data_IF_882739559184
#
_entry.id   IF_882739559184
#
_cell.length_a   1.000
_cell.length_b   1.000
_cell.length_c   1.000
_cell.angle_alpha   90.00
_cell.angle_beta   90.00
_cell.angle_gamma   90.00
#
_symmetry.space_group_name_H-M   'P 1'
#
loop_
_entity.id
_entity.type
_entity.pdbx_description
1 polymer ?
#
# COMPACT_ATOMS: atom_id res chain seq x y z
N UNK A 1 68.93 -21.09 27.95
CA UNK A 1 69.55 -22.70 28.75
C UNK A 1 68.36 -23.64 28.07
N UNK A 2 67.05 -23.18 28.13
CA UNK A 2 66.37 -23.97 26.86
C UNK A 2 66.50 -24.41 25.62
N UNK A 3 66.73 -23.12 24.75
CA UNK A 3 67.00 -23.29 23.52
C UNK A 3 68.06 -24.17 22.91
N UNK A 4 69.15 -24.53 23.93
CA UNK A 4 70.54 -25.10 24.02
C UNK A 4 70.32 -26.91 24.17
N UNK A 5 69.34 -26.90 24.50
CA UNK A 5 68.78 -28.47 24.45
C UNK A 5 67.53 -28.80 23.55
N UNK A 6 67.03 -28.05 23.30
CA UNK A 6 66.44 -28.33 21.80
C UNK A 6 66.61 -28.37 20.64
N UNK A 7 68.12 -27.46 20.54
CA UNK A 7 69.06 -27.68 19.20
C UNK A 7 70.18 -28.76 19.43
N UNK A 8 70.47 -29.73 20.91
CA UNK A 8 71.14 -30.96 20.22
C UNK A 8 70.18 -32.16 20.14
N UNK A 9 68.88 -32.02 20.72
CA UNK A 9 67.78 -33.21 20.72
C UNK A 9 67.55 -33.20 18.90
N UNK A 10 67.61 -31.94 18.21
CA UNK A 10 67.01 -32.29 17.14
C UNK A 10 68.32 -32.78 16.04
N UNK A 11 68.89 -32.50 16.77
CA UNK A 11 70.57 -32.93 16.03
C UNK A 11 70.87 -34.87 16.38
N UNK A 12 70.50 -35.44 17.19
CA UNK A 12 70.73 -36.75 17.59
C UNK A 12 69.15 -37.90 17.18
N UNK A 13 68.57 -37.10 16.79
CA UNK A 13 67.45 -38.33 16.28
C UNK A 13 66.27 -38.36 17.35
N UNK A 14 66.33 -38.16 18.13
CA UNK A 14 65.44 -38.84 19.10
C UNK A 14 63.98 -38.11 19.04
N UNK A 15 63.41 -38.25 18.00
CA UNK A 15 62.15 -37.39 18.18
C UNK A 15 60.85 -38.23 18.08
N UNK A 16 61.04 -39.23 18.85
CA UNK A 16 59.81 -40.48 19.28
C UNK A 16 59.35 -40.30 20.80
N UNK A 17 59.45 -39.37 21.69
CA UNK A 17 59.24 -39.41 23.00
C UNK A 17 57.96 -38.16 23.02
N UNK A 18 56.98 -38.87 22.92
CA UNK A 18 55.45 -38.32 23.31
C UNK A 18 55.06 -37.53 24.33
N UNK A 19 56.54 -37.79 25.53
CA UNK A 19 56.24 -36.80 26.68
C UNK A 19 57.03 -35.44 26.57
N UNK A 20 57.64 -35.57 25.69
CA UNK A 20 58.41 -34.28 25.16
C UNK A 20 57.37 -33.23 24.78
N UNK A 21 56.48 -33.65 23.43
CA UNK A 21 55.25 -32.74 23.30
C UNK A 21 54.46 -32.33 23.85
N UNK A 22 54.27 -32.98 25.01
CA UNK A 22 53.05 -32.58 26.19
C UNK A 22 53.76 -31.48 27.17
N UNK A 23 54.92 -31.89 27.36
CA UNK A 23 55.52 -31.13 28.46
C UNK A 23 55.65 -29.61 27.11
N UNK A 24 56.19 -29.33 26.24
CA UNK A 24 56.17 -28.16 25.90
C UNK A 24 54.54 -27.31 25.15
N UNK A 25 53.65 -28.41 25.02
CA UNK A 25 52.32 -27.93 25.01
C UNK A 25 51.94 -27.11 25.96
N UNK A 26 52.11 -27.57 27.38
CA UNK A 26 51.59 -27.52 28.51
C UNK A 26 52.15 -26.46 29.46
N UNK A 27 53.16 -26.29 28.48
CA UNK A 27 54.31 -24.64 29.28
C UNK A 27 54.54 -23.13 28.12
N UNK A 28 53.75 -23.99 27.06
CA UNK A 28 52.97 -22.90 26.14
C UNK A 28 51.96 -22.39 26.63
N UNK A 29 50.72 -23.01 26.87
CA UNK A 29 49.62 -23.05 27.44
C UNK A 29 49.56 -22.17 29.04
N UNK A 30 50.71 -22.02 29.86
CA UNK A 30 50.89 -21.41 31.19
C UNK A 30 51.08 -19.94 30.77
N UNK A 31 51.39 -19.41 29.54
CA UNK A 31 51.72 -17.85 29.42
C UNK A 31 50.83 -16.92 28.96
N UNK A 32 49.47 -18.09 28.44
CA UNK A 32 48.43 -16.86 27.48
C UNK A 32 47.80 -16.30 29.39
N UNK A 33 47.78 -15.19 29.18
CA UNK A 33 47.15 -14.46 30.40
C UNK A 33 45.73 -14.83 30.22
N UNK A 34 44.70 -15.32 31.04
CA UNK A 34 43.56 -15.23 30.90
C UNK A 34 42.40 -13.97 30.38
N UNK A 35 43.61 -12.76 30.42
CA UNK A 35 42.57 -11.29 29.32
C UNK A 35 42.92 -11.68 27.82
N UNK A 36 43.76 -12.41 27.33
CA UNK A 36 43.98 -12.82 25.60
C UNK A 36 42.76 -13.68 25.15
N UNK A 37 42.37 -15.01 25.96
CA UNK A 37 40.87 -16.16 25.86
C UNK A 37 40.01 -15.33 26.16
N UNK A 38 39.84 -14.01 27.04
CA UNK A 38 38.89 -12.92 26.88
C UNK A 38 38.49 -12.29 25.77
N UNK A 39 39.28 -11.73 25.24
CA UNK A 39 39.67 -10.50 24.11
C UNK A 39 39.05 -11.46 22.93
N UNK A 40 39.64 -12.74 22.56
CA UNK A 40 39.28 -13.73 21.36
C UNK A 40 37.70 -13.85 21.34
N UNK A 41 37.10 -14.21 22.93
CA UNK A 41 35.79 -14.61 22.66
C UNK A 41 35.44 -13.42 22.35
N UNK A 42 35.45 -12.33 22.73
CA UNK A 42 34.91 -11.13 22.95
C UNK A 42 34.46 -10.53 21.14
N UNK A 43 35.85 -10.88 20.41
CA UNK A 43 36.05 -10.65 19.35
C UNK A 43 35.27 -11.40 18.55
N UNK A 44 34.98 -12.44 18.97
CA UNK A 44 33.68 -13.68 18.15
C UNK A 44 32.56 -13.55 18.06
N UNK A 45 32.40 -12.81 19.33
CA UNK A 45 30.95 -12.33 19.78
C UNK A 45 30.46 -11.16 19.34
N UNK A 46 31.23 -10.36 18.84
CA UNK A 46 31.04 -8.87 18.48
C UNK A 46 30.54 -9.15 16.50
N UNK A 47 31.15 -10.24 16.24
CA UNK A 47 30.95 -10.80 14.89
C UNK A 47 29.32 -11.47 14.36
N UNK A 48 28.85 -11.38 15.54
CA UNK A 48 27.09 -12.19 16.10
C UNK A 48 26.52 -12.06 15.24
N UNK A 49 26.30 -10.09 15.19
CA UNK A 49 25.27 -9.24 15.12
C UNK A 49 25.33 -8.62 13.79
N UNK A 50 25.82 -9.28 12.76
CA UNK A 50 25.05 -8.81 11.01
C UNK A 50 24.03 -9.19 11.17
N UNK A 51 23.16 -7.91 11.33
CA UNK A 51 22.07 -7.97 10.59
C UNK A 51 22.11 -8.76 9.19
N UNK A 52 21.40 -9.87 9.10
CA UNK A 52 21.30 -10.64 8.20
C UNK A 52 20.27 -9.49 6.85
N UNK A 53 21.82 -9.03 6.15
CA UNK A 53 20.74 -8.59 5.11
C UNK A 53 20.35 -9.21 4.15
N UNK A 54 18.94 -9.04 4.41
CA UNK A 54 17.59 -9.32 3.56
C UNK A 54 17.96 -9.86 2.13
N UNK A 55 18.44 -11.09 1.53
CA UNK A 55 19.00 -11.50 0.71
C UNK A 55 17.93 -11.38 -0.83
N UNK A 56 17.82 -9.73 -1.31
CA UNK A 56 16.92 -9.86 -2.13
C UNK A 56 17.25 -10.73 -3.48
N UNK A 57 16.05 -11.47 -3.49
CA UNK A 57 16.73 -12.35 -5.01
C UNK A 57 16.31 -11.62 -6.16
N UNK A 58 17.20 -12.02 -6.98
CA UNK A 58 16.58 -11.00 -8.16
C UNK A 58 15.39 -11.83 -9.11
N UNK A 59 14.94 -10.62 -9.60
CA UNK A 59 13.59 -10.42 -9.65
C UNK A 59 12.96 -11.41 -10.56
N UNK A 60 13.81 -12.22 -11.37
CA UNK A 60 13.74 -13.52 -12.18
C UNK A 60 13.19 -14.45 -11.02
N UNK A 61 13.35 -14.28 -9.63
CA UNK A 61 13.42 -15.53 -8.95
C UNK A 61 12.41 -15.76 -8.22
N UNK A 62 12.00 -14.88 -8.06
CA UNK A 62 10.53 -14.11 -6.74
C UNK A 62 9.22 -13.60 -7.48
N UNK A 63 8.56 -13.81 -6.98
CA UNK A 63 6.79 -13.35 -7.53
C UNK A 63 6.90 -11.56 -7.24
N UNK A 64 6.53 -11.17 -8.14
CA UNK A 64 5.82 -9.77 -8.07
C UNK A 64 5.33 -9.21 -6.92
N UNK A 65 5.03 -8.37 -6.05
CA UNK A 65 4.42 -7.69 -5.56
C UNK A 65 3.32 -7.10 -6.25
N UNK A 66 2.28 -6.79 -6.14
CA UNK A 66 1.51 -6.42 -7.09
C UNK A 66 0.34 -5.31 -5.85
N UNK A 67 0.50 -3.94 -6.48
CA UNK A 67 0.19 -3.34 -5.98
C UNK A 67 -1.37 -2.37 -6.42
N UNK A 68 -2.92 -2.31 -6.09
CA UNK A 68 -3.54 -1.91 -6.60
C UNK A 68 -4.21 -0.85 -6.02
N UNK A 69 -3.96 0.06 -6.90
CA UNK A 69 -4.38 1.91 -6.52
C UNK A 69 -6.15 1.72 -6.97
N UNK A 70 -7.06 2.30 -6.21
CA UNK A 70 -8.05 2.72 -6.22
C UNK A 70 -8.63 4.01 -6.27
N UNK A 71 -9.24 4.53 -7.17
CA UNK A 71 -9.01 6.11 -7.66
C UNK A 71 -10.44 6.17 -6.89
N UNK A 72 -10.67 7.79 -6.52
CA UNK A 72 -11.61 8.57 -6.10
C UNK A 72 -12.56 8.47 -7.37
N UNK A 73 -14.04 8.74 -7.02
CA UNK A 73 -15.05 8.52 -7.96
C UNK A 73 -16.46 8.84 -7.13
N UNK A 74 -16.53 9.09 -5.78
CA UNK A 74 -17.81 9.11 -5.08
C UNK A 74 -18.87 7.93 -5.42
N UNK A 75 -20.02 7.78 -6.37
CA UNK A 75 -20.64 7.26 -6.45
C UNK A 75 -20.28 5.75 -7.36
N UNK A 76 -19.55 6.70 -8.61
CA UNK A 76 -18.89 5.50 -9.49
C UNK A 76 -18.14 4.32 -8.43
N UNK A 77 -17.56 4.15 -7.24
CA UNK A 77 -16.72 3.71 -6.56
C UNK A 77 -17.49 2.05 -6.85
N UNK A 78 -18.71 1.95 -6.85
CA UNK A 78 -19.41 0.60 -7.09
C UNK A 78 -18.80 0.01 -8.04
N UNK A 79 -18.22 0.71 -9.17
CA UNK A 79 -17.47 0.10 -10.02
C UNK A 79 -15.97 -0.62 -9.73
N UNK A 80 -15.84 -0.34 -8.52
CA UNK A 80 -14.31 -1.08 -7.66
C UNK A 80 -14.64 -2.26 -7.29
N UNK A 81 -15.88 -2.58 -6.89
CA UNK A 81 -16.01 -3.53 -6.15
C UNK A 81 -16.38 -4.73 -7.44
N UNK A 82 -16.75 -4.19 -8.60
CA UNK A 82 -17.10 -5.29 -9.27
C UNK A 82 -15.41 -5.65 -10.29
N UNK A 83 -14.71 -4.81 -10.03
CA UNK A 83 -13.00 -4.99 -10.67
C UNK A 83 -12.36 -6.20 -9.21
N UNK A 84 -12.60 -5.58 -8.44
CA UNK A 84 -11.83 -6.56 -7.05
C UNK A 84 -12.81 -8.07 -7.05
N UNK A 85 -14.19 -8.30 -7.68
CA UNK A 85 -14.82 -9.61 -8.14
C UNK A 85 -13.74 -10.11 -8.70
N UNK A 86 -13.93 -9.27 -10.39
CA UNK A 86 -13.18 -9.52 -11.62
C UNK A 86 -11.60 -10.58 -11.10
N UNK A 87 -10.99 -9.80 -10.65
CA UNK A 87 -9.44 -10.23 -9.86
C UNK A 87 -9.64 -11.30 -8.98
N UNK A 88 -10.44 -11.17 -7.93
CA UNK A 88 -10.36 -12.71 -6.86
C UNK A 88 -11.01 -13.29 -7.35
N UNK A 89 -11.98 -13.76 -8.74
CA UNK A 89 -12.52 -14.62 -9.71
C UNK A 89 -11.06 -15.84 -10.61
N UNK A 90 -10.14 -14.48 -10.96
CA UNK A 90 -8.80 -15.13 -11.32
C UNK A 90 -8.28 -15.13 -10.42
N UNK A 91 -8.19 -15.28 -9.39
CA UNK A 91 -7.31 -15.25 -8.37
C UNK A 91 -5.67 -14.48 -8.33
N UNK A 92 -5.95 -13.18 -8.86
CA UNK A 92 -4.54 -12.43 -9.30
C UNK A 92 -4.23 -11.88 -7.61
N UNK A 93 -3.17 -12.09 -7.10
CA UNK A 93 -2.85 -11.42 -5.61
C UNK A 93 -2.73 -10.38 -5.69
N UNK A 94 -3.23 -9.65 -4.70
CA UNK A 94 -3.03 -8.23 -4.15
C UNK A 94 -2.70 -8.45 -2.91
N UNK A 95 -0.95 -7.43 -2.78
CA UNK A 95 -0.31 -7.86 -1.88
C UNK A 95 -0.26 -6.08 -0.77
N UNK A 96 -0.77 -4.99 -1.80
CA UNK A 96 -0.90 -3.74 -0.96
C UNK A 96 -2.45 -3.22 -2.00
N UNK A 97 -3.21 -2.16 -0.89
CA UNK A 97 -3.90 -1.71 -1.54
C UNK A 97 -3.80 -0.08 -1.22
N UNK A 98 -3.94 0.47 -2.38
CA UNK A 98 -3.77 2.29 -2.56
C UNK A 98 -5.28 2.59 -2.64
N UNK A 99 -5.98 3.06 -1.51
CA UNK A 99 -7.41 4.14 -2.22
C UNK A 99 -7.15 5.55 -1.85
N UNK A 100 -7.99 6.57 -2.61
CA UNK A 100 -8.31 7.60 -2.64
C UNK A 100 -9.85 7.72 -2.60
N UNK A 101 -10.27 9.03 -1.49
CA UNK A 101 -11.65 8.78 -1.27
C UNK A 101 -12.72 7.46 -1.56
N UNK A 102 -13.72 7.36 -2.08
CA UNK A 102 -14.41 6.11 -2.41
C UNK A 102 -13.46 5.12 -2.67
N UNK A 103 -12.72 5.13 -3.14
CA UNK A 103 -11.35 4.31 -3.08
C UNK A 103 -10.57 3.55 -1.85
N UNK A 104 -10.58 4.58 -1.23
CA UNK A 104 -10.01 3.97 0.09
C UNK A 104 -10.96 3.41 1.20
N UNK A 105 -12.54 4.08 1.23
CA UNK A 105 -13.46 3.26 1.40
C UNK A 105 -13.59 1.83 0.89
N UNK A 106 -13.57 1.58 -0.11
CA UNK A 106 -13.75 -0.13 -1.06
C UNK A 106 -12.58 -0.49 -0.44
N UNK A 107 -11.83 -0.21 -0.95
CA UNK A 107 -10.09 -0.78 -0.40
C UNK A 107 -9.92 -1.20 0.92
N UNK A 108 -10.39 0.25 1.65
CA UNK A 108 -10.19 -0.54 3.39
C UNK A 108 -11.15 -1.81 3.99
N UNK A 109 -12.07 -1.77 3.54
CA UNK A 109 -13.42 -2.54 3.43
C UNK A 109 -12.68 -4.04 2.93
N UNK A 110 -12.23 -4.07 1.55
CA UNK A 110 -11.68 -5.33 1.09
C UNK A 110 -10.59 -5.62 1.92
N UNK A 111 -9.15 -4.36 2.22
CA UNK A 111 -8.22 -5.04 2.56
C UNK A 111 -8.42 -5.43 4.19
N UNK A 112 -9.49 -5.49 5.29
CA UNK A 112 -9.61 -5.97 6.21
C UNK A 112 -10.21 -7.30 5.91
N UNK A 113 -10.98 -7.40 4.91
CA UNK A 113 -11.63 -9.03 4.35
C UNK A 113 -11.45 -8.80 3.32
N UNK A 114 -10.74 -9.94 3.16
CA UNK A 114 -10.78 -9.76 0.91
C UNK A 114 -11.99 -10.91 0.74
N UNK A 115 -12.80 -10.32 0.35
CA UNK A 115 -14.28 -11.42 -0.12
C UNK A 115 -15.10 -10.49 -0.74
N UNK A 116 -15.04 -10.48 -1.77
CA UNK A 116 -15.97 -9.57 -2.87
C UNK A 116 -17.36 -10.27 -2.93
N UNK A 117 -17.54 -11.28 -2.43
CA UNK A 117 -19.22 -11.45 -2.66
C UNK A 117 -19.85 -10.67 -1.31
N UNK A 118 -19.27 -10.87 0.10
CA UNK A 118 -19.38 -10.09 1.04
C UNK A 118 -19.73 -8.51 0.50
N UNK A 119 -18.28 -8.02 -0.01
CA UNK A 119 -18.03 -6.69 -0.19
C UNK A 119 -19.43 -6.08 -1.85
N UNK A 120 -19.40 -7.04 -2.61
CA UNK A 120 -21.05 -6.82 -3.40
C UNK A 120 -22.44 -6.93 -2.57
N UNK A 121 -22.45 -7.80 -1.76
CA UNK A 121 -23.76 -7.78 -0.61
C UNK A 121 -23.52 -6.43 0.22
N UNK A 122 -22.43 -5.96 0.77
CA UNK A 122 -22.56 -4.46 1.03
C UNK A 122 -23.05 -3.32 0.23
N UNK A 123 -22.39 -3.45 -0.30
CA UNK A 123 -22.51 -2.16 -1.66
C UNK A 123 -24.06 -2.03 -2.36
N UNK A 124 -24.94 -2.92 -2.60
CA UNK A 124 -26.33 -3.64 -2.68
C UNK A 124 -26.85 -3.02 -1.62
N UNK A 125 -26.85 -3.20 -0.23
CA UNK A 125 -27.57 -2.71 0.77
C UNK A 125 -26.93 -1.15 1.02
N UNK A 126 -26.10 -0.66 0.71
CA UNK A 126 -25.81 0.79 0.93
C UNK A 126 -27.05 1.67 0.17
N UNK A 127 -26.79 2.83 1.20
CA UNK A 127 -27.59 3.39 0.77
C UNK A 127 -26.82 5.07 1.44
N UNK A 128 -27.91 5.78 0.25
CA UNK A 128 -26.39 7.31 0.40
C UNK A 128 -26.79 8.08 1.37
N UNK A 129 -27.97 7.40 2.70
CA UNK A 129 -28.36 8.26 3.94
C UNK A 129 -27.53 7.55 4.77
N UNK A 130 -26.77 6.39 4.66
CA UNK A 130 -25.73 5.28 5.24
C UNK A 130 -24.05 6.28 5.48
N UNK A 131 -23.76 6.98 4.53
CA UNK A 131 -22.70 7.65 4.21
C UNK A 131 -22.85 9.42 4.72
N UNK A 132 -23.69 9.66 3.78
CA UNK A 132 -24.21 11.50 4.11
C UNK A 132 -24.68 11.93 5.28
N UNK A 133 -24.14 12.68 6.51
CA UNK A 133 -24.96 13.26 7.48
C UNK A 133 -25.00 14.97 6.83
N UNK A 134 -26.08 14.94 5.70
CA UNK A 134 -26.47 16.44 5.69
C UNK A 134 -26.93 16.91 6.76
N UNK A 135 -26.57 18.26 7.11
CA UNK A 135 -27.12 19.15 8.02
C UNK A 135 -26.78 20.42 7.67
N UNK A 136 -28.45 21.08 8.15
CA UNK A 136 -28.95 22.47 7.88
C UNK A 136 -27.93 23.42 8.77
N UNK A 137 -27.48 23.20 9.51
CA UNK A 137 -26.98 23.79 10.55
C UNK A 137 -25.18 23.81 10.85
N UNK A 138 -24.81 23.17 9.48
CA UNK A 138 -23.67 22.87 9.45
C UNK A 138 -22.72 24.38 8.90
N UNK A 139 -21.42 24.02 9.34
CA UNK A 139 -20.34 25.09 9.42
C UNK A 139 -19.54 25.78 8.16
N UNK A 140 -19.56 26.59 8.19
CA UNK A 140 -19.34 28.05 6.84
C UNK A 140 -17.95 26.90 5.84
N UNK A 141 -17.64 25.81 6.40
CA UNK A 141 -16.57 24.68 5.19
C UNK A 141 -16.80 23.86 4.60
N UNK A 142 -18.37 23.32 5.27
CA UNK A 142 -18.65 22.09 4.32
C UNK A 142 -20.11 21.52 5.14
N UNK A 143 -21.31 21.04 3.87
CA UNK A 143 -22.60 20.73 4.54
C UNK A 143 -22.31 19.55 5.33
N UNK A 144 -21.83 18.73 5.11
CA UNK A 144 -21.64 17.02 5.67
C UNK A 144 -20.13 17.11 6.88
N UNK A 145 -20.70 16.95 8.01
CA UNK A 145 -19.63 16.24 8.88
C UNK A 145 -18.50 15.21 8.57
N UNK A 146 -19.62 13.94 8.00
CA UNK A 146 -18.57 12.64 7.99
C UNK A 146 -18.89 11.63 9.31
N UNK A 147 -19.76 11.96 9.85
CA UNK A 147 -19.79 11.28 11.30
C UNK A 147 -20.81 10.01 11.04
N UNK A 148 -21.21 9.85 9.55
CA UNK A 148 -21.97 8.81 8.87
C UNK A 148 -20.80 7.75 8.19
N UNK A 149 -20.28 8.69 7.76
CA UNK A 149 -18.90 7.70 7.02
C UNK A 149 -18.05 7.31 7.97
N UNK A 150 -17.50 7.51 8.98
CA UNK A 150 -16.74 7.07 9.91
C UNK A 150 -17.49 5.81 10.93
N UNK A 151 -19.29 6.46 10.95
CA UNK A 151 -19.77 4.85 11.70
C UNK A 151 -19.87 3.97 10.94
N UNK A 152 -20.17 4.33 9.49
CA UNK A 152 -20.17 3.63 8.02
C UNK A 152 -18.62 2.25 8.43
N UNK A 153 -17.75 2.81 8.32
CA UNK A 153 -15.93 2.45 8.46
C UNK A 153 -16.26 1.41 9.81
N UNK A 154 -16.59 2.27 11.11
CA UNK A 154 -16.37 1.14 12.01
C UNK A 154 -17.15 -0.40 11.95
N UNK A 155 -18.67 0.12 11.84
CA UNK A 155 -19.35 -1.17 11.33
C UNK A 155 -19.01 -2.27 10.23
N UNK A 156 -18.37 -1.80 8.92
CA UNK A 156 -17.98 -2.11 8.03
C UNK A 156 -16.80 -2.85 7.94
N UNK A 157 -15.30 -2.44 8.47
CA UNK A 157 -14.27 -2.52 8.37
C UNK A 157 -13.76 -3.34 9.67
N UNK A 158 -13.29 -4.87 9.31
CA UNK A 158 -13.53 -5.61 10.39
C UNK A 158 -11.91 -5.34 11.38
N UNK A 159 -10.80 -4.87 10.70
CA UNK A 159 -10.05 -4.41 11.03
C UNK A 159 -9.68 -2.82 11.93
N UNK A 160 -10.22 -2.95 13.34
CA UNK A 160 -10.45 -1.27 13.81
C UNK A 160 -8.80 -0.27 13.08
N UNK A 161 -7.79 -0.94 12.86
CA UNK A 161 -6.32 -0.11 12.37
C UNK A 161 -5.87 -0.57 11.29
N UNK A 162 -5.59 0.50 10.73
CA UNK A 162 -5.27 0.39 9.26
C UNK A 162 -4.12 -0.81 8.96
N UNK A 163 -3.03 -1.14 9.89
CA UNK A 163 -1.53 -1.53 10.47
C UNK A 163 -2.18 -2.97 10.62
N UNK A 164 -3.48 -3.13 11.42
CA UNK A 164 -4.15 -5.01 11.40
C UNK A 164 -4.85 -5.41 10.02
N UNK A 165 -4.79 -4.89 9.02
CA UNK A 165 -5.58 -5.26 8.18
C UNK A 165 -4.92 -6.62 7.13
N UNK A 166 -5.49 -7.79 6.85
CA UNK A 166 -5.17 -8.60 6.13
C UNK A 166 -4.25 -8.12 4.89
N UNK A 167 -4.80 -7.69 4.05
CA UNK A 167 -3.30 -6.63 2.45
C UNK A 167 -3.43 -5.50 2.98
N UNK A 168 -2.09 -5.36 3.05
CA UNK A 168 -1.51 -3.84 3.81
C UNK A 168 -2.39 -2.54 3.15
N UNK A 169 -3.06 -1.44 3.57
CA UNK A 169 -3.32 -0.86 2.96
C UNK A 169 -3.00 0.61 3.43
N UNK A 170 -2.90 1.69 2.47
CA UNK A 170 -2.66 3.07 2.47
C UNK A 170 -3.77 3.93 1.58
N UNK A 171 -4.60 4.62 2.80
CA UNK A 171 -5.86 5.93 2.28
C UNK A 171 -5.01 6.90 1.37
N UNK A 172 -5.20 7.59 1.01
CA UNK A 172 -4.38 8.85 0.64
C UNK A 172 -5.38 9.66 0.50
N UNK A 173 -5.14 10.97 0.92
CA UNK A 173 -5.11 12.23 1.42
C UNK A 173 -4.61 13.60 0.69
N UNK A 174 -5.18 14.90 0.82
CA UNK A 174 -4.16 16.12 0.74
C UNK A 174 -4.43 17.25 1.77
N UNK A 175 -3.26 17.56 2.58
CA UNK A 175 -2.47 18.82 3.41
C UNK A 175 -3.27 20.20 2.64
N UNK A 176 -4.46 20.14 2.49
CA UNK A 176 -4.49 21.51 2.02
C UNK A 176 -3.91 23.13 2.42
N UNK A 177 -2.75 22.90 3.07
CA UNK A 177 -2.14 24.14 3.41
C UNK A 177 -0.52 24.21 2.33
N UNK A 178 -0.38 22.57 2.09
CA UNK A 178 1.13 22.53 1.19
C UNK A 178 0.51 21.89 -0.23
N UNK A 179 -0.60 21.14 -0.77
CA UNK A 179 -0.47 20.64 -1.40
C UNK A 179 -0.44 18.97 -1.77
N UNK A 180 1.19 18.64 -0.44
CA UNK A 180 1.50 17.61 -0.28
C UNK A 180 0.62 16.26 0.16
N UNK A 181 0.89 15.10 -0.91
CA UNK A 181 -0.03 14.23 0.05
C UNK A 181 0.29 13.92 1.07
N UNK A 182 -1.05 13.23 1.86
CA UNK A 182 -0.92 12.88 3.38
C UNK A 182 -1.45 11.36 3.17
N UNK A 183 -0.54 9.94 4.02
CA UNK A 183 -0.44 8.74 3.49
C UNK A 183 -0.88 8.17 4.39
N UNK A 184 -2.08 7.60 4.81
CA UNK A 184 -2.57 7.18 5.99
C UNK A 184 -2.24 5.68 5.77
N UNK A 185 -0.85 4.86 6.53
CA UNK A 185 -0.75 3.51 6.85
C UNK A 185 -0.64 2.72 8.06
N UNK A 186 -1.28 4.04 8.90
CA UNK A 186 -1.81 3.50 10.45
C UNK A 186 -2.47 4.31 11.00
N UNK A 187 -3.26 3.61 12.24
CA UNK A 187 -4.19 4.17 12.93
C UNK A 187 -5.53 3.58 12.46
N UNK A 188 -6.24 4.55 13.00
CA UNK A 188 -7.95 4.31 12.87
C UNK A 188 -8.33 4.43 11.62
N UNK A 189 -9.04 3.28 10.82
CA UNK A 189 -9.61 3.15 9.57
C UNK A 189 -10.34 4.19 9.49
N UNK A 190 -11.48 4.45 10.29
CA UNK A 190 -12.17 5.51 9.76
C UNK A 190 -11.54 6.75 9.50
N UNK A 191 -11.04 7.38 10.73
CA UNK A 191 -10.13 8.64 10.38
C UNK A 191 -9.62 8.76 8.94
N UNK A 192 -8.85 7.87 8.67
CA UNK A 192 -8.06 7.98 7.17
C UNK A 192 -9.10 7.69 6.29
N UNK A 193 -10.12 6.68 5.71
CA UNK A 193 -11.26 7.06 4.81
C UNK A 193 -11.83 8.16 5.32
N UNK A 194 -12.52 8.59 6.40
CA UNK A 194 -13.46 9.89 6.24
C UNK A 194 -12.14 11.45 5.56
N UNK A 195 -10.69 11.25 6.32
CA UNK A 195 -9.84 12.25 5.60
C UNK A 195 -9.70 12.18 4.11
N UNK A 196 -9.65 10.95 3.82
CA UNK A 196 -9.60 10.58 2.01
C UNK A 196 -10.67 11.29 1.86
N UNK A 197 -11.54 10.95 2.03
CA UNK A 197 -12.96 11.49 1.31
C UNK A 197 -13.74 12.66 1.67
N UNK A 198 -12.63 13.73 2.28
CA UNK A 198 -12.93 15.00 2.81
C UNK A 198 -13.36 16.18 1.58
N UNK A 199 -14.17 15.40 0.53
CA UNK A 199 -14.08 16.62 -0.75
C UNK A 199 -14.25 18.00 -0.42
N UNK A 200 -13.26 19.01 -0.87
CA UNK A 200 -13.65 20.60 -0.57
C UNK A 200 -15.25 20.73 -0.79
N UNK A 201 -15.90 21.55 -0.22
CA UNK A 201 -17.23 22.23 -0.29
C UNK A 201 -17.94 21.43 0.14
N UNK A 202 -18.22 19.71 0.37
CA UNK A 202 -18.98 19.04 0.56
C UNK A 202 -18.67 18.42 1.53
N UNK A 203 -17.68 18.22 2.01
CA UNK A 203 -16.87 17.72 3.41
C UNK A 203 -16.54 19.01 4.27
N UNK A 204 -16.60 18.94 5.66
CA UNK A 204 -16.06 19.55 6.49
C UNK A 204 -14.47 19.17 6.68
N UNK A 205 -13.42 19.55 6.18
CA UNK A 205 -12.00 19.25 6.38
C UNK A 205 -11.54 18.78 7.47
N UNK A 206 -10.64 17.83 7.78
CA UNK A 206 -10.20 16.91 8.94
C UNK A 206 -9.04 17.55 9.57
N UNK A 207 -9.11 18.25 10.69
CA UNK A 207 -7.93 19.10 11.20
C UNK A 207 -7.31 17.42 11.94
N UNK A 208 -6.04 17.48 11.73
CA UNK A 208 -5.23 15.92 12.18
C UNK A 208 -3.92 16.54 12.66
N UNK A 209 -3.38 16.79 13.58
CA UNK A 209 -2.67 18.10 14.39
C UNK A 209 -2.09 19.15 13.66
N UNK A 210 -1.13 19.37 13.28
CA UNK A 210 -1.42 21.25 12.61
C UNK A 210 -1.35 20.82 10.82
N UNK A 211 -2.18 19.94 10.29
CA UNK A 211 -2.67 20.07 9.13
C UNK A 211 -3.93 20.03 9.00
N UNK A 212 -4.89 20.64 8.07
CA UNK A 212 -6.11 20.78 7.36
C UNK A 212 -5.89 19.99 6.12
N UNK A 213 -6.78 18.45 6.51
CA UNK A 213 -6.57 17.69 5.49
C UNK A 213 -7.88 16.87 4.77
N UNK A 214 -8.02 17.30 3.40
CA UNK A 214 -9.16 17.33 2.27
C UNK A 214 -8.50 15.77 1.68
N UNK A 215 -9.88 15.20 0.57
CA UNK A 215 -9.55 14.73 -0.02
C UNK A 215 -8.87 14.49 -1.28
N UNK A 216 -7.95 13.28 -1.33
CA UNK A 216 -7.01 13.22 -2.28
C UNK A 216 -7.40 13.22 -3.86
N UNK A 217 -8.49 13.33 -4.12
CA UNK A 217 -8.60 13.69 -5.53
C UNK A 217 -8.40 15.32 -5.16
N UNK A 218 -7.99 16.31 -4.84
CA UNK A 218 -7.57 17.43 -5.09
C UNK A 218 -6.11 17.69 -5.96
N UNK A 219 -5.17 16.16 -5.47
CA UNK A 219 -4.14 15.98 -6.24
C UNK A 219 -4.23 14.98 -6.97
N UNK A 220 -4.85 14.27 -7.88
CA UNK A 220 -5.30 13.57 -8.11
C UNK A 220 -5.87 12.32 -8.04
N UNK A 221 -6.90 11.47 -8.83
CA UNK A 221 -7.87 10.88 -7.85
C UNK A 221 -7.02 9.20 -8.02
N UNK A 222 -6.10 9.21 -8.52
CA UNK A 222 -5.40 7.84 -8.48
C UNK A 222 -3.65 8.11 -8.22
N UNK A 223 -3.28 7.19 -7.39
CA UNK A 223 -1.57 7.18 -6.77
C UNK A 223 -0.99 6.24 -6.82
N UNK A 224 -0.50 6.23 -8.00
CA UNK A 224 0.14 4.53 -8.77
C UNK A 224 1.25 5.11 -7.59
N UNK A 225 2.18 6.05 -7.81
CA UNK A 225 3.50 6.76 -7.12
C UNK A 225 3.55 6.09 -5.05
N UNK A 226 2.10 6.17 -5.15
CA UNK A 226 2.42 5.63 -3.49
C UNK A 226 2.36 4.10 -3.95
N UNK A 227 1.98 3.60 -4.51
CA UNK A 227 1.99 2.12 -4.59
C UNK A 227 3.34 1.59 -4.89
N UNK A 228 4.26 2.04 -5.47
CA UNK A 228 5.46 1.89 -5.99
C UNK A 228 6.35 2.37 -4.71
N UNK A 229 6.23 3.17 -4.15
CA UNK A 229 7.00 3.82 -2.58
C UNK A 229 6.27 2.64 -1.84
N UNK A 230 5.65 2.01 -1.62
CA UNK A 230 4.96 1.81 -0.69
C UNK A 230 5.52 -0.20 -1.24
N UNK A 231 6.43 -0.20 -2.24
CA UNK A 231 7.21 -1.87 -2.71
C UNK A 231 6.15 -2.40 -3.53
N UNK A 232 5.37 -2.03 -4.48
CA UNK A 232 4.88 -2.53 -5.16
C UNK A 232 5.90 -2.69 -6.86
N UNK A 233 6.14 -3.82 -7.23
CA UNK A 233 6.37 -4.07 -8.02
C UNK A 233 5.90 -4.16 -9.53
N UNK A 234 4.62 -4.14 -9.67
CA UNK A 234 3.72 -4.26 -10.71
C UNK A 234 1.91 -3.28 -9.93
N UNK A 235 2.16 -2.34 -10.67
CA UNK A 235 0.91 -1.68 -10.41
C UNK A 235 -0.33 -1.26 -11.35
N UNK A 236 -1.11 -1.73 -10.51
CA UNK A 236 -2.88 -2.10 -11.34
C UNK A 236 -3.35 -0.81 -10.75
N UNK A 237 -3.59 0.31 -11.72
CA UNK A 237 -4.66 1.28 -11.56
C UNK A 237 -6.21 0.94 -11.66
N UNK A 238 -7.26 1.50 -11.09
CA UNK A 238 -8.46 1.03 -10.99
C UNK A 238 -8.85 2.94 -11.70
N UNK A 239 -9.04 3.15 -12.83
CA UNK A 239 -9.59 4.61 -12.28
C UNK A 239 -11.27 4.60 -13.31
N UNK A 240 -11.87 5.60 -11.99
CA UNK A 240 -13.30 5.46 -12.04
C UNK A 240 -13.96 6.95 -12.33
N UNK A 241 -12.86 7.67 -12.96
CA UNK A 241 -13.26 8.96 -13.45
C UNK A 241 -14.09 9.16 -14.64
N UNK A 242 -14.97 10.06 -14.57
CA UNK A 242 -16.06 10.31 -15.42
C UNK A 242 -15.62 11.12 -16.88
N UNK A 243 -16.19 10.97 -17.42
CA UNK A 243 -16.20 11.81 -18.97
C UNK A 243 -16.59 12.95 -18.35
N UNK A 244 -15.92 14.23 -19.07
CA UNK A 244 -16.28 15.61 -18.42
C UNK A 244 -17.30 16.00 -19.51
N UNK A 245 -17.84 15.63 -20.51
CA UNK A 245 -19.27 16.31 -21.04
C UNK A 245 -20.44 16.14 -20.88
N UNK A 246 -20.84 17.14 -20.81
CA UNK A 246 -22.53 17.34 -20.28
C UNK A 246 -22.90 17.20 -18.63
N UNK A 247 -22.22 18.35 -18.29
CA UNK A 247 -22.07 18.80 -17.10
C UNK A 247 -24.00 19.68 -16.29
N UNK A 248 -24.11 19.59 -15.83
CA UNK A 248 -25.44 19.95 -15.15
C UNK A 248 -24.41 21.48 -13.98
N UNK A 249 -24.61 22.64 -14.35
CA UNK A 249 -24.38 23.88 -13.71
C UNK A 249 -24.97 24.62 -13.28
N UNK A 250 -25.62 23.98 -12.09
CA UNK A 250 -27.29 24.65 -11.57
C UNK A 250 -26.64 25.29 -10.06
N UNK A 251 -25.46 25.06 -9.55
CA UNK A 251 -25.39 26.11 -8.08
C UNK A 251 -23.44 25.63 -7.92
N UNK A 252 -23.28 26.84 -7.33
CA UNK A 252 -21.96 26.47 -6.73
C UNK A 252 -20.97 25.64 -6.46
N UNK A 253 -21.53 24.70 -5.81
CA UNK A 253 -21.05 23.45 -5.44
C UNK A 253 -21.42 22.51 -6.70
N UNK A 254 -21.79 22.42 -7.43
CA UNK A 254 -21.96 21.68 -8.46
C UNK A 254 -20.41 21.64 -9.30
N UNK A 255 -21.15 23.68 -9.75
CA UNK A 255 -19.79 24.25 -10.28
C UNK A 255 -18.25 23.65 -9.62
N UNK A 256 -17.94 24.03 -8.21
CA UNK A 256 -17.03 23.21 -7.93
C UNK A 256 -16.23 22.09 -7.95
N UNK A 257 -17.34 20.33 -8.19
CA UNK A 257 -16.88 19.83 -8.06
C UNK A 257 -16.45 19.05 -9.25
N UNK A 258 -17.29 20.02 -10.61
CA UNK A 258 -16.34 19.94 -11.97
C UNK A 258 -15.42 20.52 -12.29
N UNK A 259 -15.28 21.46 -11.65
CA UNK A 259 -13.75 21.94 -11.43
C UNK A 259 -12.54 21.08 -11.27
N UNK A 260 -13.04 20.65 -10.17
CA UNK A 260 -12.01 19.23 -9.28
C UNK A 260 -12.19 18.36 -10.48
N UNK A 261 -12.88 17.85 -10.95
CA UNK A 261 -12.80 16.68 -11.84
C UNK A 261 -12.84 16.65 -13.05
N UNK A 262 -12.21 18.27 -13.55
CA UNK A 262 -11.96 18.42 -14.77
C UNK A 262 -10.29 18.24 -14.16
N UNK A 263 -9.96 18.99 -13.23
CA UNK A 263 -8.39 18.92 -12.89
C UNK A 263 -7.89 17.58 -12.53
N UNK A 264 -8.78 16.90 -11.93
CA UNK A 264 -8.08 15.30 -11.27
C UNK A 264 -7.66 14.68 -12.67
N UNK A 265 -9.17 14.96 -14.10
CA UNK A 265 -8.54 14.00 -14.90
C UNK A 265 -7.89 14.37 -15.41
N UNK A 266 -7.19 15.67 -15.42
CA UNK A 266 -5.72 16.13 -16.34
C UNK A 266 -4.74 15.41 -15.42
N UNK A 267 -4.63 15.27 -14.19
CA UNK A 267 -3.27 15.12 -13.52
C UNK A 267 -3.90 13.46 -13.99
N UNK A 268 -4.70 12.82 -13.29
CA UNK A 268 -4.69 11.46 -13.46
C UNK A 268 -4.07 11.35 -14.99
N UNK A 269 -4.37 11.60 -16.62
CA UNK A 269 -3.67 11.38 -17.59
C UNK A 269 -1.65 11.11 -17.14
N UNK A 270 -1.75 12.15 -16.50
CA UNK A 270 -0.30 11.90 -16.31
C UNK A 270 0.08 10.60 -14.95
N UNK A 271 -0.69 10.75 -14.48
CA UNK A 271 -0.49 9.27 -13.53
C UNK A 271 -0.48 8.11 -13.67
N UNK A 272 -2.10 8.37 -14.65
CA UNK A 272 -1.76 6.51 -15.27
C UNK A 272 -1.00 5.93 -15.85
N UNK A 273 -0.03 6.96 -16.62
CA UNK A 273 1.46 6.67 -16.89
C UNK A 273 2.17 5.58 -16.55
N UNK A 274 2.02 5.93 -15.26
CA UNK A 274 3.11 4.99 -14.00
C UNK A 274 2.50 3.55 -13.92
N UNK A 275 1.12 3.54 -14.36
CA UNK A 275 0.36 2.33 -14.10
C UNK A 275 0.84 0.77 -15.66
N UNK A 276 1.65 -0.03 -14.26
CA UNK A 276 1.31 -1.29 -15.62
C UNK A 276 0.48 -1.52 -16.10
N UNK A 277 -0.39 -1.67 -15.44
CA UNK A 277 -2.33 -2.22 -15.90
C UNK A 277 -3.11 -0.82 -15.31
N UNK A 278 -3.80 -0.43 -16.36
CA UNK A 278 -4.97 0.45 -16.44
C UNK A 278 -6.24 0.11 -16.94
N UNK A 279 -6.84 0.02 -15.74
CA UNK A 279 -8.61 -0.21 -15.23
C UNK A 279 -9.34 0.49 -15.48
N UNK A 280 -10.44 0.71 -16.47
CA UNK A 280 -11.10 2.17 -16.95
C UNK A 280 -12.39 1.49 -17.12
N UNK A 281 -13.51 1.11 -15.79
CA UNK A 281 -14.87 0.82 -16.11
C UNK A 281 -15.46 1.77 -16.59
N UNK A 282 -16.18 1.72 -17.68
CA UNK A 282 -17.31 2.69 -18.66
C UNK A 282 -18.85 3.07 -17.59
N UNK A 283 -17.86 3.71 -16.48
CA UNK A 283 -18.57 4.37 -15.77
C UNK A 283 -19.95 5.50 -16.37
N UNK A 284 -19.60 5.76 -17.14
CA UNK A 284 -20.74 6.95 -18.03
C UNK A 284 -20.52 8.31 -17.19
N UNK A 285 -22.32 9.21 -17.44
CA UNK A 285 -22.03 10.74 -16.53
C UNK A 285 -22.78 10.01 -15.05
N UNK A 286 -22.71 9.11 -13.97
CA UNK A 286 -23.15 9.06 -13.47
C UNK A 286 -22.83 10.20 -12.14
N UNK A 287 -23.79 10.69 -11.88
CA UNK A 287 -23.55 11.90 -11.06
C UNK A 287 -22.84 11.79 -9.75
N UNK A 288 -21.59 12.47 -9.08
CA UNK A 288 -21.38 12.42 -7.92
C UNK A 288 -22.08 11.45 -6.86
N UNK A 289 -23.32 12.04 -6.51
CA UNK A 289 -24.37 11.25 -5.60
C UNK A 289 -25.31 10.48 -6.32
N UNK A 290 -25.20 9.99 -7.26
CA UNK A 290 -26.27 8.94 -7.77
C UNK A 290 -26.38 7.43 -7.36
N UNK A 291 -26.60 7.03 -6.35
CA UNK A 291 -26.63 5.63 -5.59
C UNK A 291 -27.71 5.10 -6.67
N UNK A 292 -28.00 5.21 -7.70
CA UNK A 292 -29.45 4.40 -8.29
C UNK A 292 -29.08 3.33 -9.59
N UNK A 293 -27.10 3.53 -9.40
CA UNK A 293 -26.61 3.06 -10.68
C UNK A 293 -25.70 2.01 -10.47
N UNK A 294 -26.02 1.43 -9.01
CA UNK A 294 -25.03 0.69 -8.51
C UNK A 294 -25.33 -0.95 -9.20
N UNK A 295 -25.87 -1.45 -9.77
CA UNK A 295 -25.36 -2.69 -10.65
C UNK A 295 -24.94 -2.60 -11.82
N UNK A 296 -25.35 -1.44 -12.49
CA UNK A 296 -24.74 -0.84 -13.90
C UNK A 296 -23.26 -0.68 -13.58
N UNK A 297 -22.97 0.04 -12.19
CA UNK A 297 -21.46 0.71 -12.54
C UNK A 297 -20.35 -0.69 -11.83
N UNK A 298 -20.99 -1.89 -11.29
CA UNK A 298 -20.61 -3.14 -10.69
C UNK A 298 -20.65 -3.90 -11.56
N UNK A 299 -21.38 -3.88 -12.72
CA UNK A 299 -21.59 -4.57 -14.11
C UNK A 299 -20.11 -4.14 -14.94
N UNK A 300 -20.43 -2.82 -15.08
CA UNK A 300 -18.90 -2.30 -15.85
C UNK A 300 -17.76 -2.35 -15.19
N UNK A 301 -17.18 -2.51 -13.82
CA UNK A 301 -16.33 -2.73 -13.20
C UNK A 301 -16.19 -4.23 -13.48
N UNK A 302 -16.80 -5.35 -13.24
CA UNK A 302 -16.39 -6.68 -13.71
C UNK A 302 -16.12 -6.89 -15.48
N UNK A 303 -16.54 -6.95 -16.34
CA UNK A 303 -16.07 -6.08 -17.26
C UNK A 303 -15.12 -5.64 -17.64
N UNK A 304 -14.63 -4.41 -16.96
CA UNK A 304 -13.51 -3.97 -17.66
C UNK A 304 -11.76 -4.46 -16.34
N UNK A 305 -12.51 -5.23 -15.17
CA UNK A 305 -11.53 -6.00 -14.84
C UNK A 305 -11.45 -7.26 -15.31
N UNK A 306 -12.15 -8.49 -15.96
CA UNK A 306 -11.98 -9.47 -16.75
C UNK A 306 -11.10 -8.98 -17.96
N UNK A 307 -11.82 -7.82 -18.56
CA UNK A 307 -10.95 -7.28 -20.03
C UNK A 307 -9.41 -7.40 -19.69
N UNK A 308 -9.21 -6.92 -18.42
CA UNK A 308 -7.18 -6.54 -18.15
C UNK A 308 -6.80 -7.70 -17.41
N UNK A 309 -7.26 -8.83 -17.27
CA UNK A 309 -6.75 -10.26 -17.04
C UNK A 309 -5.61 -10.33 -18.00
N UNK A 310 -5.74 -10.51 -18.85
CA UNK A 310 -4.63 -11.06 -20.06
C UNK A 310 -3.09 -9.67 -19.76
N UNK A 311 -3.73 -8.69 -19.50
CA UNK A 311 -2.49 -7.83 -19.21
C UNK A 311 -2.21 -7.74 -18.29
N UNK A 312 -2.44 -8.05 -16.69
CA UNK A 312 -2.25 -8.52 -15.94
C UNK A 312 -1.21 -9.78 -15.83
N UNK A 313 -1.47 -10.59 -16.48
CA UNK A 313 -0.63 -11.89 -16.64
C UNK A 313 0.35 -11.58 -17.44
N UNK A 314 0.27 -10.71 -18.71
CA UNK A 314 1.49 -10.38 -19.54
C UNK A 314 2.69 -9.51 -18.10
N UNK A 315 2.19 -8.71 -17.51
CA UNK A 315 2.86 -7.93 -16.57
C UNK A 315 3.43 -8.94 -15.45
N UNK A 316 3.21 -9.71 -14.88
CA UNK A 316 3.94 -10.53 -14.07
C UNK A 316 4.51 -11.59 -15.17
N UNK A 317 4.47 -12.21 -16.24
CA UNK A 317 6.01 -12.94 -17.30
C UNK A 317 6.94 -11.93 -16.93
N UNK A 318 6.79 -10.77 -17.62
CA UNK A 318 7.51 -9.74 -18.18
C UNK A 318 8.15 -9.01 -17.03
N UNK A 319 7.65 -9.18 -15.65
CA UNK A 319 8.28 -9.23 -14.24
C UNK A 319 9.46 -9.95 -14.09
N UNK A 320 8.66 -11.65 -14.26
CA UNK A 320 9.38 -12.40 -14.07
C UNK A 320 10.59 -12.95 -15.23
N UNK A 321 10.84 -12.09 -16.22
CA UNK A 321 11.68 -12.64 -17.34
C UNK A 321 12.57 -11.45 -17.06
N UNK A 322 12.05 -10.43 -16.07
CA UNK A 322 13.35 -9.18 -16.55
C UNK A 322 12.84 -8.02 -17.37
N UNK A 323 11.93 -7.92 -18.15
CA UNK A 323 11.33 -7.36 -18.95
C UNK A 323 10.95 -5.88 -18.59
N UNK A 324 9.77 -6.08 -17.05
CA UNK A 324 8.76 -5.11 -16.97
C UNK A 324 10.24 -3.89 -16.03
N UNK A 325 10.05 -2.44 -17.20
CA UNK A 325 10.46 -1.30 -16.89
C UNK A 325 11.60 -0.87 -17.75
N UNK A 326 11.64 -2.02 -19.23
CA UNK A 326 12.72 -1.47 -20.38
C UNK A 326 11.88 -1.01 -21.35
N UNK A 327 11.03 -0.44 -21.18
CA UNK A 327 10.54 0.67 -22.35
C UNK A 327 10.53 2.36 -22.31
#
# INVERSE_FOLDING_TARGET
MLEFHLLNAYLDGEWNNRSILWDLIMHSVKFVKPISVVFLAAILFLQGCGAAKKQILPASLRQPKIGLVLGGGASRGFAHVGVLRALEQEKIPIDLIVGTSVGSLIGAIYAANPNSFELEWMAFELEKDDIFDFSLLSSRTGPIKGDKLEKFVVKHVKARNIENMKIPFYAVACDLNTGEPVVFDKGPAEIAVRASSSIPGVFTPLNIKERIVVDGGVIGSVSPETARQKGADIVIVVNIGKSITNYETGNIVQITLQAIDIMGHRIDQYKNQDADVLIEPEVGNVGTMDFSKKKELMLAGIKAGQAAIPAIHKAIEDFKAGRLGQN
#
